data_IF_582177957878
#
_entry.id   IF_582177957878
#
_cell.length_a   1.000
_cell.length_b   1.000
_cell.length_c   1.000
_cell.angle_alpha   90.00
_cell.angle_beta   90.00
_cell.angle_gamma   90.00
#
_symmetry.space_group_name_H-M   'P 1'
#
loop_
_entity.id
_entity.type
_entity.pdbx_description
1 polymer ?
#
# COMPACT_ATOMS: atom_id res chain seq x y z
N UNK A 1 4.41 23.14 5.16
CA UNK A 1 4.25 22.25 3.96
C UNK A 1 3.60 21.19 5.14
N UNK A 2 4.27 20.16 5.99
CA UNK A 2 4.20 18.85 6.83
C UNK A 2 3.06 19.13 7.66
N UNK A 3 2.69 18.46 8.87
CA UNK A 3 1.69 18.36 9.62
C UNK A 3 2.50 17.46 10.85
N UNK A 4 2.60 18.22 12.39
CA UNK A 4 2.92 17.01 13.58
C UNK A 4 2.66 15.89 12.97
N UNK A 5 3.14 15.03 13.88
CA UNK A 5 3.18 13.71 14.20
C UNK A 5 2.34 13.86 15.48
N UNK A 6 1.80 12.32 15.29
CA UNK A 6 1.09 11.96 16.59
C UNK A 6 0.48 10.39 16.67
N UNK A 7 0.23 9.50 17.73
CA UNK A 7 0.95 8.89 18.62
C UNK A 7 -0.61 7.61 17.45
N UNK A 8 -1.37 8.64 16.71
CA UNK A 8 -2.47 7.35 15.69
C UNK A 8 -1.55 7.42 14.33
N UNK A 9 -0.27 7.93 14.46
CA UNK A 9 0.57 8.00 13.24
C UNK A 9 1.35 6.54 13.50
N UNK A 10 1.42 5.65 14.31
CA UNK A 10 2.29 4.77 14.82
C UNK A 10 2.00 3.49 13.99
N UNK A 11 0.92 3.03 13.58
CA UNK A 11 0.56 1.94 12.50
C UNK A 11 1.00 1.78 11.23
N UNK A 12 1.04 3.15 10.66
CA UNK A 12 1.85 3.47 9.44
C UNK A 12 3.23 2.90 9.68
N UNK A 13 3.97 3.52 10.48
CA UNK A 13 5.25 3.08 10.70
C UNK A 13 5.98 1.69 10.82
N UNK A 14 4.99 0.76 11.37
CA UNK A 14 4.82 -0.46 12.02
C UNK A 14 5.14 -1.36 10.64
N UNK A 15 4.30 -0.88 9.65
CA UNK A 15 4.41 -1.55 8.13
C UNK A 15 5.95 -1.47 7.75
N UNK A 16 6.41 -0.18 8.39
CA UNK A 16 7.78 -0.15 7.07
C UNK A 16 9.04 -1.28 7.80
N UNK A 17 8.55 -1.64 8.91
CA UNK A 17 9.52 -3.09 8.50
C UNK A 17 9.86 -4.04 7.78
N UNK A 18 8.24 -3.94 7.10
CA UNK A 18 8.06 -5.32 5.92
C UNK A 18 9.22 -4.66 5.18
N UNK A 19 9.63 -3.24 4.70
CA UNK A 19 10.17 -2.61 3.76
C UNK A 19 12.07 -3.42 3.58
N UNK A 20 12.18 -4.05 4.65
CA UNK A 20 13.33 -5.04 5.16
C UNK A 20 13.34 -6.14 3.61
N UNK A 21 12.08 -6.73 3.42
CA UNK A 21 12.51 -7.41 1.88
C UNK A 21 12.56 -7.20 0.84
N UNK A 22 12.59 -6.16 0.30
CA UNK A 22 13.03 -5.24 -0.80
C UNK A 22 14.67 -5.45 -0.62
N UNK A 23 14.80 -4.27 0.17
CA UNK A 23 15.98 -4.33 0.18
C UNK A 23 17.06 -5.81 0.35
N UNK A 24 16.68 -6.94 1.30
CA UNK A 24 17.02 -8.31 1.02
C UNK A 24 17.30 -8.71 -0.13
N UNK A 25 15.98 -8.13 -0.38
CA UNK A 25 15.87 -8.88 -2.43
C UNK A 25 17.04 -8.40 -3.51
N UNK A 26 17.38 -7.15 -3.15
CA UNK A 26 18.78 -7.10 -3.81
C UNK A 26 19.78 -7.39 -3.19
N UNK A 27 20.01 -8.05 -2.28
CA UNK A 27 21.32 -8.36 -1.74
C UNK A 27 21.46 -9.91 -1.93
N UNK A 28 19.94 -10.67 -1.88
CA UNK A 28 20.06 -12.14 -1.63
C UNK A 28 19.49 -12.95 -2.57
N UNK A 29 18.61 -11.89 -3.18
CA UNK A 29 17.24 -13.03 -4.39
C UNK A 29 17.62 -12.10 -5.43
N UNK A 30 18.65 -11.97 -6.16
CA UNK A 30 19.47 -11.11 -7.55
C UNK A 30 18.33 -10.16 -8.28
N UNK A 31 17.47 -9.41 -7.13
CA UNK A 31 16.83 -8.43 -7.54
C UNK A 31 17.73 -7.21 -7.95
N UNK A 32 17.33 -6.49 -9.46
CA UNK A 32 18.05 -5.62 -10.16
C UNK A 32 18.94 -4.75 -8.74
N UNK A 33 20.09 -4.28 -8.82
CA UNK A 33 20.53 -3.01 -7.28
C UNK A 33 19.79 -1.96 -7.39
N UNK A 34 19.45 -1.05 -9.00
CA UNK A 34 18.79 -0.16 -9.16
C UNK A 34 16.98 -0.46 -8.56
N UNK A 35 16.64 -1.50 -7.92
CA UNK A 35 15.55 -1.68 -7.29
C UNK A 35 15.92 -0.74 -5.54
N UNK A 36 16.61 -0.74 -5.34
CA UNK A 36 16.98 -0.08 -3.91
C UNK A 36 17.16 1.36 -4.09
N UNK A 37 17.08 2.29 -5.64
CA UNK A 37 16.82 3.59 -5.45
C UNK A 37 15.08 3.78 -5.85
N UNK A 38 14.29 2.91 -6.15
CA UNK A 38 13.22 2.77 -6.37
C UNK A 38 12.16 2.27 -5.12
N UNK A 39 12.76 1.76 -4.42
CA UNK A 39 12.07 1.17 -3.00
C UNK A 39 12.36 2.52 -1.89
N UNK A 40 13.80 3.08 -2.17
CA UNK A 40 14.32 3.84 -1.02
C UNK A 40 13.08 5.15 -1.23
N UNK A 41 12.75 5.43 -2.84
CA UNK A 41 12.03 6.59 -3.68
C UNK A 41 10.21 6.26 -2.71
N UNK A 42 10.12 5.71 -2.58
CA UNK A 42 8.62 4.62 -2.59
C UNK A 42 8.85 4.82 -0.77
N UNK A 43 9.80 4.43 -0.13
CA UNK A 43 9.77 4.99 1.47
C UNK A 43 9.87 6.46 1.95
N UNK A 44 10.16 7.09 1.40
CA UNK A 44 10.16 8.88 1.68
C UNK A 44 9.18 9.55 0.90
N UNK A 45 8.34 8.79 -0.19
CA UNK A 45 7.11 9.12 -1.02
C UNK A 45 5.70 8.49 0.08
N UNK A 46 6.00 7.61 0.47
CA UNK A 46 5.28 7.15 1.41
C UNK A 46 5.17 8.19 2.99
N UNK A 47 6.34 8.37 3.45
CA UNK A 47 6.66 9.78 4.58
C UNK A 47 6.00 10.99 4.64
N UNK A 48 6.62 10.90 3.39
CA UNK A 48 5.97 12.38 2.78
C UNK A 48 4.17 12.22 2.54
N UNK A 49 3.71 11.62 2.10
CA UNK A 49 2.49 11.22 2.13
C UNK A 49 1.62 11.36 3.11
N UNK A 50 2.07 10.62 4.56
CA UNK A 50 1.14 10.55 5.63
C UNK A 50 1.31 12.16 6.29
N UNK A 51 2.43 13.12 6.10
CA UNK A 51 2.68 14.32 6.72
C UNK A 51 2.43 14.95 5.66
N UNK A 52 1.87 15.23 4.52
CA UNK A 52 1.43 15.97 3.63
C UNK A 52 -0.30 16.39 4.24
N UNK A 53 -0.18 18.08 4.14
CA UNK A 53 -1.46 18.78 4.77
C UNK A 53 -2.36 18.78 3.55
N UNK A 54 -3.78 18.61 3.79
CA UNK A 54 -4.61 18.41 2.54
C UNK A 54 -5.06 19.04 1.24
N UNK A 55 -4.63 19.78 1.57
CA UNK A 55 -4.43 21.59 0.56
C UNK A 55 -3.56 20.75 -0.65
N UNK A 56 -2.68 19.90 -0.56
CA UNK A 56 -2.15 19.72 -1.40
C UNK A 56 -2.66 18.25 -2.50
N UNK A 57 -3.64 18.21 -2.51
CA UNK A 57 -4.65 17.05 -3.10
C UNK A 57 -3.79 16.71 -4.65
N UNK A 58 -3.14 17.56 -5.00
CA UNK A 58 -2.34 16.86 -6.63
C UNK A 58 -1.37 16.35 -6.01
N UNK A 59 -0.38 16.94 -5.07
CA UNK A 59 0.53 16.23 -5.02
C UNK A 59 0.25 14.92 -4.20
N UNK A 60 -0.77 14.49 -3.57
CA UNK A 60 -0.95 13.46 -2.32
C UNK A 60 -1.59 12.43 -3.70
N UNK A 61 -2.63 12.57 -5.21
CA UNK A 61 -2.82 12.24 -5.58
C UNK A 61 -1.22 11.44 -6.63
N UNK A 62 -0.58 12.10 -7.12
CA UNK A 62 0.54 11.48 -7.50
C UNK A 62 1.64 10.76 -6.85
N UNK A 63 1.74 11.14 -5.07
CA UNK A 63 2.09 10.18 -4.70
C UNK A 63 1.99 8.77 -4.51
N UNK A 64 0.34 8.71 -4.29
CA UNK A 64 -0.49 8.07 -4.41
C UNK A 64 -0.18 7.11 -5.66
N UNK A 65 -0.55 7.85 -6.56
CA UNK A 65 -0.39 6.60 -7.96
C UNK A 65 0.88 6.36 -8.19
N UNK A 66 2.06 6.64 -7.92
CA UNK A 66 3.99 6.44 -7.93
C UNK A 66 3.91 5.35 -7.35
N UNK A 67 3.54 5.47 -5.65
CA UNK A 67 3.19 4.14 -4.98
C UNK A 67 2.42 2.77 -5.44
N UNK A 68 1.08 3.43 -6.04
CA UNK A 68 0.55 2.42 -6.68
C UNK A 68 0.73 1.18 -7.59
N UNK A 69 2.30 2.28 -8.52
CA UNK A 69 2.89 2.15 -9.29
C UNK A 69 4.26 0.77 -9.32
N UNK A 70 4.56 1.26 -8.11
CA UNK A 70 5.78 0.72 -7.63
C UNK A 70 5.46 -0.79 -7.23
N UNK A 71 4.38 -0.93 -6.57
CA UNK A 71 3.83 -1.98 -5.83
C UNK A 71 3.53 -3.23 -7.13
N UNK A 72 2.88 -2.82 -7.83
CA UNK A 72 2.33 -3.57 -9.23
C UNK A 72 3.50 -3.72 -10.28
N UNK A 73 5.03 -2.88 -9.96
CA UNK A 73 5.80 -3.38 -11.09
C UNK A 73 6.59 -3.91 -10.19
N UNK A 74 7.12 -3.80 -8.71
CA UNK A 74 7.64 -4.95 -8.49
C UNK A 74 7.21 -6.58 -8.20
N UNK A 75 5.70 -6.16 -7.76
CA UNK A 75 5.23 -7.37 -8.12
C UNK A 75 4.76 -8.19 -9.63
N UNK A 76 5.29 -7.77 -10.16
CA UNK A 76 5.10 -8.42 -11.98
C UNK A 76 6.30 -8.86 -12.14
N UNK A 77 7.57 -7.31 -11.94
CA UNK A 77 8.42 -8.08 -12.68
C UNK A 77 9.92 -8.49 -11.69
N UNK A 78 9.24 -8.55 -10.43
CA UNK A 78 10.67 -8.88 -9.73
C UNK A 78 10.28 -9.73 -8.71
N UNK A 79 9.03 -10.17 -7.86
CA UNK A 79 8.65 -10.98 -7.08
C UNK A 79 7.26 -10.74 -6.86
N UNK A 80 5.90 -12.24 -7.26
CA UNK A 80 4.98 -12.21 -6.85
C UNK A 80 4.62 -11.98 -5.34
N UNK A 81 5.76 -12.58 -4.58
CA UNK A 81 5.18 -11.80 -3.07
C UNK A 81 5.29 -10.44 -2.91
N UNK A 82 5.86 -9.52 -3.60
CA UNK A 82 5.93 -8.02 -3.15
C UNK A 82 3.83 -7.51 -3.57
N UNK A 83 3.16 -8.82 -3.60
CA UNK A 83 1.51 -8.41 -3.88
C UNK A 83 1.50 -7.83 -1.96
N UNK A 84 1.94 -8.90 -1.31
CA UNK A 84 1.64 -8.06 0.03
C UNK A 84 1.75 -6.49 0.27
N UNK A 85 2.73 -5.54 -0.32
CA UNK A 85 2.48 -4.81 -0.34
C UNK A 85 1.53 -3.58 -0.45
N UNK A 86 0.90 -4.08 -0.67
CA UNK A 86 -0.78 -3.38 -1.21
C UNK A 86 -1.44 -3.16 0.13
N UNK A 87 -0.66 -3.94 0.94
CA UNK A 87 -1.09 -3.44 2.80
C UNK A 87 -0.89 -1.81 3.18
N UNK A 88 0.58 -1.25 2.38
CA UNK A 88 0.76 -0.05 2.84
C UNK A 88 -0.51 1.19 2.34
N UNK A 89 -0.97 0.42 1.37
CA UNK A 89 -2.02 1.35 0.42
C UNK A 89 -3.40 1.27 1.30
N UNK A 90 -3.68 -0.06 1.39
CA UNK A 90 -4.70 0.12 2.45
C UNK A 90 -4.98 0.88 3.54
N UNK A 91 -4.03 0.39 4.20
CA UNK A 91 -3.82 1.11 5.26
C UNK A 91 -3.69 2.70 5.54
N UNK A 92 -3.25 2.91 4.20
CA UNK A 92 -3.15 5.40 3.95
C UNK A 92 -4.56 4.89 3.38
N UNK A 93 -5.37 4.36 2.98
CA UNK A 93 -6.74 4.66 2.27
C UNK A 93 -7.73 5.10 3.22
N UNK A 94 -7.59 3.88 4.67
CA UNK A 94 -8.55 3.97 5.60
C UNK A 94 -8.05 4.95 6.70
N UNK A 95 -6.65 4.97 6.84
CA UNK A 95 -6.18 5.71 8.34
C UNK A 95 -5.82 7.27 7.68
N UNK A 96 -5.71 7.40 6.54
CA UNK A 96 -5.07 8.78 6.38
C UNK A 96 -6.31 9.53 5.33
N UNK A 97 -6.89 8.85 4.52
CA UNK A 97 -7.64 9.53 4.00
C UNK A 97 -9.44 9.34 4.35
N UNK A 98 -9.60 8.55 4.55
CA UNK A 98 -10.86 8.40 5.90
C UNK A 98 -12.31 8.17 3.84
N UNK A 99 -11.53 7.87 3.31
CA UNK A 99 -11.88 7.67 2.08
C UNK A 99 -12.67 6.32 1.85
N UNK A 100 -13.88 6.77 0.87
CA UNK A 100 -15.07 5.24 0.42
C UNK A 100 -14.43 4.74 -0.39
N UNK A 101 -13.97 3.80 -0.91
CA UNK A 101 -14.21 2.99 -1.97
C UNK A 101 -14.44 3.30 -3.25
N UNK A 102 -15.32 4.00 -3.35
CA UNK A 102 -15.91 4.60 -4.48
C UNK A 102 -15.26 6.10 -4.98
N UNK A 103 -14.17 6.48 -4.08
CA UNK A 103 -13.16 7.43 -4.35
C UNK A 103 -12.30 7.30 -5.31
N UNK A 104 -11.80 8.34 -5.98
CA UNK A 104 -10.77 8.22 -6.97
C UNK A 104 -9.38 7.15 -6.77
N UNK A 105 -9.10 7.23 -5.41
CA UNK A 105 -8.07 6.56 -4.26
C UNK A 105 -8.43 5.16 -4.12
N UNK A 106 -9.66 4.96 -3.89
CA UNK A 106 -10.20 3.62 -3.59
C UNK A 106 -10.29 2.39 -4.55
N UNK A 107 -11.20 3.60 -5.92
CA UNK A 107 -11.02 2.74 -7.19
C UNK A 107 -9.67 2.24 -8.14
N UNK A 108 -8.79 3.57 -7.83
CA UNK A 108 -7.45 2.92 -8.64
C UNK A 108 -6.44 2.34 -7.48
N UNK A 109 -6.94 2.16 -6.54
CA UNK A 109 -6.23 0.60 -5.98
C UNK A 109 -6.74 -0.56 -6.28
N UNK A 110 -8.68 -0.47 -6.05
CA UNK A 110 -8.97 -1.97 -6.47
C UNK A 110 -8.35 -2.10 -8.23
N UNK A 111 -8.69 -1.38 -9.13
CA UNK A 111 -8.07 -1.36 -10.58
C UNK A 111 -6.87 -1.83 -10.37
N UNK A 112 -5.48 -1.29 -9.74
CA UNK A 112 -4.13 -1.89 -9.95
C UNK A 112 -4.41 -2.90 -8.96
N UNK A 113 -4.78 -3.50 -7.72
CA UNK A 113 -5.03 -4.51 -7.37
C UNK A 113 -5.47 -6.18 -7.52
N UNK A 114 -6.49 -5.41 -8.17
CA UNK A 114 -7.10 -6.42 -9.27
C UNK A 114 -6.00 -6.86 -10.13
N UNK A 115 -5.82 -5.57 -10.85
CA UNK A 115 -4.96 -6.10 -12.38
C UNK A 115 -3.38 -6.49 -11.75
N UNK A 116 -2.94 -6.60 -10.66
CA UNK A 116 -1.89 -7.20 -10.09
C UNK A 116 -2.13 -8.50 -10.26
N UNK A 117 -3.18 -8.79 -9.20
CA UNK A 117 -3.73 -10.22 -9.01
C UNK A 117 -3.72 -11.05 -10.42
N UNK A 118 -4.63 -10.81 -11.65
CA UNK A 118 -5.00 -11.29 -12.84
C UNK A 118 -3.62 -11.65 -13.50
N UNK A 119 -2.59 -10.64 -13.09
CA UNK A 119 -1.26 -10.71 -13.63
C UNK A 119 -0.48 -11.93 -13.46
N UNK A 120 -0.33 -11.89 -12.08
CA UNK A 120 0.11 -12.99 -10.93
C UNK A 120 -0.81 -14.37 -11.58
N UNK A 121 -1.89 -14.46 -11.22
CA UNK A 121 -2.70 -15.95 -11.57
C UNK A 121 -2.86 -16.36 -13.10
N UNK A 122 -2.56 -15.28 -13.56
CA UNK A 122 -1.71 -15.92 -15.21
C UNK A 122 -0.74 -16.88 -15.66
N UNK A 123 0.21 -16.00 -14.85
CA UNK A 123 1.68 -16.54 -14.59
C UNK A 123 1.65 -17.51 -13.39
N UNK A 124 1.17 -17.42 -12.72
CA UNK A 124 1.49 -18.77 -11.88
C UNK A 124 1.37 -19.93 -12.24
N UNK A 125 2.51 -20.57 -12.13
CA UNK A 125 2.39 -22.35 -12.83
C UNK A 125 1.95 -23.04 -11.46
N UNK A 126 2.27 -23.08 -10.25
CA UNK A 126 1.91 -23.87 -8.98
C UNK A 126 0.70 -23.64 -8.11
N UNK A 127 0.24 -24.86 -8.16
CA UNK A 127 -1.59 -24.53 -7.09
C UNK A 127 -0.84 -23.94 -5.91
N UNK A 128 0.46 -23.81 -5.26
CA UNK A 128 0.61 -23.30 -3.87
C UNK A 128 0.68 -21.86 -3.91
N UNK A 129 1.16 -21.31 -5.14
CA UNK A 129 1.14 -19.87 -5.33
C UNK A 129 -0.20 -18.74 -5.53
N UNK A 130 -0.88 -20.18 -6.36
CA UNK A 130 -2.30 -19.86 -6.53
C UNK A 130 -3.19 -19.92 -5.46
N UNK A 131 -3.22 -20.67 -4.92
CA UNK A 131 -3.44 -20.53 -2.83
C UNK A 131 -3.20 -19.33 -2.14
N UNK A 132 -1.78 -19.39 -2.25
CA UNK A 132 -1.09 -18.04 -0.97
C UNK A 132 -1.86 -16.63 -1.92
N UNK A 133 -1.92 -17.17 -3.19
CA UNK A 133 -2.32 -15.29 -4.19
C UNK A 133 -4.04 -14.95 -3.32
N UNK A 134 -4.38 -16.37 -3.89
CA UNK A 134 -5.94 -16.11 -3.29
C UNK A 134 -6.09 -15.13 -1.51
N UNK A 135 -5.32 -16.03 -0.77
CA UNK A 135 -5.44 -16.22 0.41
C UNK A 135 -4.86 -14.57 0.64
N UNK A 136 -3.63 -14.14 -0.03
CA UNK A 136 -3.13 -12.93 -0.24
C UNK A 136 -4.79 -11.59 0.00
N UNK A 137 -5.42 -12.09 -1.52
CA UNK A 137 -6.04 -11.36 -1.91
C UNK A 137 -7.32 -11.28 -1.11
N UNK A 138 -7.85 -12.24 0.01
CA UNK A 138 -8.88 -12.47 0.79
C UNK A 138 -8.23 -11.66 1.84
N UNK A 139 -6.81 -11.65 2.47
CA UNK A 139 -6.76 -10.62 3.49
C UNK A 139 -6.72 -9.25 3.53
N UNK A 140 -6.25 -9.03 2.10
CA UNK A 140 -5.81 -7.55 2.24
C UNK A 140 -7.34 -7.10 1.45
N UNK A 141 -7.84 -7.14 0.78
CA UNK A 141 -10.03 -7.04 0.67
C UNK A 141 -10.60 -7.06 1.94
N UNK A 142 -10.34 -8.12 3.00
CA UNK A 142 -10.88 -8.18 4.21
C UNK A 142 -10.52 -7.28 5.02
N UNK A 143 -8.93 -7.00 5.18
CA UNK A 143 -8.39 -6.13 6.16
C UNK A 143 -8.73 -4.99 5.57
N UNK A 144 -9.02 -4.38 4.33
CA UNK A 144 -9.72 -2.78 4.07
C UNK A 144 -11.20 -2.83 4.12
N UNK A 145 -11.72 -3.82 4.56
CA UNK A 145 -13.56 -3.85 4.11
C UNK A 145 -13.54 -4.07 5.31
N UNK A 146 -12.68 -4.62 6.55
CA UNK A 146 -13.36 -4.54 7.76
C UNK A 146 -12.80 -3.42 8.61
N UNK A 147 -11.63 -2.73 8.38
CA UNK A 147 -11.39 -1.53 8.98
C UNK A 147 -12.27 -0.44 8.53
N UNK A 148 -12.48 -0.54 7.19
CA UNK A 148 -14.00 0.87 6.81
C UNK A 148 -15.34 0.45 7.40
N UNK A 149 -15.70 -1.04 7.74
CA UNK A 149 -16.54 -1.39 8.52
C UNK A 149 -16.20 -0.71 10.06
N UNK A 150 -15.54 -0.90 10.79
CA UNK A 150 -14.81 -0.47 12.08
C UNK A 150 -15.19 1.00 11.94
N UNK A 151 -14.90 1.60 10.58
CA UNK A 151 -15.02 3.23 11.35
C UNK A 151 -16.29 3.82 10.99
N UNK A 152 -16.91 3.11 9.73
CA UNK A 152 -18.43 3.75 9.86
C UNK A 152 -19.22 3.66 11.33
N UNK A 153 -18.85 2.33 12.24
CA UNK A 153 -19.59 2.12 13.10
C UNK A 153 -19.06 3.67 14.37
N UNK A 154 -18.04 4.18 13.82
CA UNK A 154 -17.38 4.95 14.89
C UNK A 154 -16.45 4.44 15.96
N UNK A 155 -15.99 2.68 15.90
CA UNK A 155 -15.33 2.35 16.78
C UNK A 155 -14.04 3.19 17.10
N UNK A 156 -13.22 3.78 15.83
CA UNK A 156 -12.18 4.22 15.98
C UNK A 156 -12.82 5.68 16.87
N UNK A 157 -12.12 5.77 17.79
CA UNK A 157 -11.67 7.42 18.18
C UNK A 157 -11.47 8.63 16.71
N UNK A 158 -12.32 9.37 16.54
CA UNK A 158 -12.15 10.20 15.75
C UNK A 158 -10.62 11.11 15.95
N UNK A 159 -9.50 10.45 15.72
CA UNK A 159 -7.91 10.81 16.68
C UNK A 159 -7.63 12.39 15.13
N UNK A 160 -8.35 12.79 14.49
CA UNK A 160 -8.01 13.98 13.61
C UNK A 160 -9.15 14.94 13.54
N UNK A 161 -8.86 16.25 13.95
CA UNK A 161 -9.37 17.22 13.29
C UNK A 161 -8.87 17.40 11.93
N UNK A 162 -9.55 17.73 10.80
CA UNK A 162 -9.44 18.48 9.18
C UNK A 162 -8.99 19.36 9.36
N UNK A 163 -7.83 19.85 8.66
CA UNK A 163 -7.41 21.11 8.42
C UNK A 163 -7.29 21.82 7.06
#
# INVERSE_FOLDING_TARGET
MFRPFYASDIPYYIGLVFLAFPYMGAFYYDYPKWTLIITTLFIVAYLVLIHLRDKYQKTINLLWLYLLFYVAYMTCLSDGNMIWFFFFHANLLIWRFDNDIQSFRGLTFLLVFFGTFIYLWSHSQSLSSRVMLVAIALFIVGLTYMNMWLQSEGCYIKTKPRD
#
